data_IF_274770847907
#
_entry.id   IF_274770847907
#
_cell.length_a   1.000
_cell.length_b   1.000
_cell.length_c   1.000
_cell.angle_alpha   90.00
_cell.angle_beta   90.00
_cell.angle_gamma   90.00
#
_symmetry.space_group_name_H-M   'P 1'
#
loop_
_entity.id
_entity.type
_entity.pdbx_description
1 polymer ?
#
# COMPACT_ATOMS: atom_id res chain seq x y z
N UNK A 1 26.04 5.28 -36.14
CA UNK A 1 25.63 4.54 -36.63
C UNK A 1 24.77 3.53 -35.47
N UNK A 2 23.53 3.78 -35.88
CA UNK A 2 22.59 2.88 -35.07
C UNK A 2 22.05 1.54 -35.71
N UNK A 3 22.31 0.18 -35.59
CA UNK A 3 21.85 -0.87 -36.35
C UNK A 3 20.67 -1.33 -36.02
N UNK A 4 19.69 -0.98 -37.34
CA UNK A 4 18.21 -1.93 -37.24
C UNK A 4 18.30 -2.91 -36.99
N UNK A 5 18.27 -3.23 -36.02
CA UNK A 5 17.25 -4.88 -35.60
C UNK A 5 16.83 -5.43 -36.97
N UNK A 6 17.45 -6.65 -36.80
CA UNK A 6 16.83 -7.61 -38.74
C UNK A 6 15.52 -8.11 -38.00
N UNK A 7 14.74 -8.55 -36.98
CA UNK A 7 13.80 -8.90 -36.18
C UNK A 7 13.38 -8.74 -34.99
N UNK A 8 11.71 -8.29 -34.44
CA UNK A 8 11.67 -8.07 -33.42
C UNK A 8 11.53 -8.84 -32.16
N UNK A 9 12.84 -9.04 -31.67
CA UNK A 9 12.72 -9.89 -30.68
C UNK A 9 11.67 -10.00 -29.02
N UNK A 10 10.75 -9.21 -29.29
CA UNK A 10 9.58 -9.09 -28.23
C UNK A 10 8.66 -9.92 -28.94
N UNK A 11 8.51 -10.31 -29.84
CA UNK A 11 7.58 -11.15 -30.70
C UNK A 11 7.49 -12.42 -30.54
N UNK A 12 8.57 -13.02 -29.44
CA UNK A 12 9.26 -14.02 -28.84
C UNK A 12 8.49 -14.29 -27.32
N UNK A 13 8.47 -13.16 -26.51
CA UNK A 13 7.67 -13.30 -25.44
C UNK A 13 6.31 -13.32 -25.67
N UNK A 14 5.61 -14.11 -24.59
CA UNK A 14 4.36 -14.51 -24.66
C UNK A 14 3.81 -13.06 -23.98
N UNK A 15 2.71 -12.74 -24.86
CA UNK A 15 2.43 -11.23 -24.32
C UNK A 15 1.35 -11.68 -23.05
N UNK A 16 1.23 -11.00 -21.68
CA UNK A 16 0.96 -10.50 -20.75
C UNK A 16 -0.55 -10.64 -21.17
N UNK A 17 -1.80 -11.27 -21.01
CA UNK A 17 -3.39 -10.68 -20.69
C UNK A 17 -3.11 -9.83 -20.06
N UNK A 18 -3.73 -8.42 -20.62
CA UNK A 18 -4.27 -7.42 -19.89
C UNK A 18 -5.35 -7.90 -19.41
N UNK A 19 -6.20 -7.80 -18.53
CA UNK A 19 -7.85 -7.78 -18.34
C UNK A 19 -8.52 -6.86 -18.44
N UNK A 20 -9.25 -7.04 -19.26
CA UNK A 20 -10.30 -6.04 -19.52
C UNK A 20 -11.81 -5.59 -18.87
N UNK A 21 -11.42 -6.21 -18.22
CA UNK A 21 -12.37 -6.18 -16.76
C UNK A 21 -12.48 -4.73 -16.57
N UNK A 22 -13.83 -4.55 -16.26
CA UNK A 22 -14.34 -2.84 -16.00
C UNK A 22 -13.76 -2.67 -14.43
N UNK A 23 -12.68 -1.62 -14.61
CA UNK A 23 -11.97 -0.91 -13.09
C UNK A 23 -13.53 0.06 -12.48
N UNK A 24 -13.61 -1.04 -11.43
CA UNK A 24 -14.94 -0.24 -10.43
C UNK A 24 -14.15 0.11 -9.19
N UNK A 25 -14.38 0.98 -8.81
CA UNK A 25 -14.33 2.26 -7.81
C UNK A 25 -14.93 2.33 -6.54
N UNK A 26 -14.60 2.19 -5.27
CA UNK A 26 -15.08 2.14 -3.86
C UNK A 26 -16.39 2.98 -4.06
N UNK A 27 -16.38 4.38 -4.49
CA UNK A 27 -17.31 5.24 -4.30
C UNK A 27 -18.42 5.19 -5.55
N UNK A 28 -18.07 4.42 -6.55
CA UNK A 28 -18.83 4.38 -7.95
C UNK A 28 -20.14 3.95 -7.45
N UNK A 29 -21.04 3.57 -6.78
CA UNK A 29 -22.07 3.04 -7.00
C UNK A 29 -22.74 3.32 -5.70
N UNK A 30 -22.42 3.25 -4.41
CA UNK A 30 -22.63 3.68 -3.23
C UNK A 30 -21.81 4.47 -2.19
N UNK A 31 -21.94 5.72 -1.78
CA UNK A 31 -21.52 6.47 -0.60
C UNK A 31 -20.93 5.13 1.03
N UNK A 32 -21.87 4.75 0.51
CA UNK A 32 -22.03 3.89 2.12
C UNK A 32 -21.21 2.58 1.87
N UNK A 33 -20.57 2.13 0.46
CA UNK A 33 -19.93 1.10 0.87
C UNK A 33 -18.72 0.97 1.47
N UNK A 34 -17.42 1.93 1.51
CA UNK A 34 -16.63 1.96 2.56
C UNK A 34 -17.01 1.99 3.71
N UNK A 35 -18.00 2.25 4.59
CA UNK A 35 -18.82 2.09 5.67
C UNK A 35 -18.95 0.59 6.26
N UNK A 36 -19.78 0.10 5.18
CA UNK A 36 -19.99 -1.27 4.95
C UNK A 36 -18.71 -2.33 4.80
N UNK A 37 -17.61 -2.27 4.31
CA UNK A 37 -16.46 -2.36 4.20
C UNK A 37 -15.83 -2.75 5.49
N UNK A 38 -15.71 -1.37 6.12
CA UNK A 38 -14.89 -1.28 7.28
C UNK A 38 -15.88 -1.84 8.92
N UNK A 39 -17.10 -1.59 8.94
CA UNK A 39 -18.27 -2.88 9.52
C UNK A 39 -17.65 -4.30 9.58
N UNK A 40 -17.49 -5.22 8.08
CA UNK A 40 -17.39 -6.13 8.30
C UNK A 40 -16.07 -6.23 8.40
N UNK A 41 -14.74 -5.81 8.47
CA UNK A 41 -13.77 -5.54 9.11
C UNK A 41 -13.45 -5.63 10.74
N UNK A 42 -14.42 -4.42 10.95
CA UNK A 42 -14.33 -4.69 12.65
C UNK A 42 -15.00 -5.57 13.08
N UNK A 43 -16.00 -6.59 12.43
CA UNK A 43 -16.74 -7.79 13.06
C UNK A 43 -15.50 -9.10 12.88
N UNK A 44 -15.11 -8.97 12.15
CA UNK A 44 -14.20 -10.50 11.18
C UNK A 44 -12.94 -10.96 11.67
N UNK A 45 -12.54 -9.50 11.73
CA UNK A 45 -10.58 -8.96 11.00
C UNK A 45 -10.33 -7.56 11.80
N UNK A 46 -10.41 -7.14 13.34
CA UNK A 46 -10.53 -5.77 13.90
C UNK A 46 -8.83 -6.21 13.91
N UNK A 47 -8.18 -7.30 14.13
CA UNK A 47 -6.66 -6.40 14.26
C UNK A 47 -6.37 -5.96 13.05
N UNK A 48 -7.02 -6.30 11.82
CA UNK A 48 -6.33 -5.96 10.77
C UNK A 48 -7.48 -4.51 10.32
N UNK A 49 -7.57 -3.84 10.83
CA UNK A 49 -8.66 -2.22 10.20
C UNK A 49 -7.35 -1.35 10.55
N UNK A 50 -6.68 -1.67 11.38
CA UNK A 50 -5.50 -0.58 11.25
C UNK A 50 -4.49 -0.44 9.82
N UNK A 51 -4.80 -1.88 9.76
CA UNK A 51 -4.18 -2.18 7.84
C UNK A 51 -4.47 -1.44 6.79
N UNK A 52 -5.99 -1.55 6.89
CA UNK A 52 -7.31 -1.18 6.32
C UNK A 52 -6.73 0.46 5.72
N UNK A 53 -6.85 1.07 6.93
CA UNK A 53 -6.78 2.57 6.97
C UNK A 53 -5.51 3.24 6.24
N UNK A 54 -4.02 2.40 6.66
CA UNK A 54 -2.98 2.58 6.15
C UNK A 54 -3.19 2.28 4.39
N UNK A 55 -3.29 1.47 3.99
CA UNK A 55 -3.78 0.91 2.87
C UNK A 55 -4.64 2.04 2.21
N UNK A 56 -5.62 2.67 2.85
CA UNK A 56 -6.63 3.13 1.83
C UNK A 56 -6.17 4.92 1.57
N UNK A 57 -5.46 5.41 3.36
CA UNK A 57 -5.07 6.74 3.06
C UNK A 57 -3.66 7.63 2.35
N UNK A 58 -2.58 5.71 2.42
CA UNK A 58 -1.52 5.85 1.51
C UNK A 58 -1.59 5.53 0.34
N UNK A 59 -2.08 4.84 -0.28
CA UNK A 59 -2.04 4.04 -1.27
C UNK A 59 -0.59 2.95 -1.27
N UNK A 60 -0.33 2.55 -0.61
CA UNK A 60 1.04 1.75 -0.22
C UNK A 60 0.73 0.12 -1.28
N UNK A 61 1.38 -0.21 -1.18
CA UNK A 61 1.30 -1.67 -2.35
C UNK A 61 1.30 -2.90 -0.64
N UNK A 62 0.43 -3.60 -0.88
CA UNK A 62 0.57 -4.70 -0.02
C UNK A 62 2.16 -5.17 0.83
N UNK A 63 2.90 -5.46 -0.30
CA UNK A 63 4.58 -5.48 0.01
C UNK A 63 5.05 -4.54 0.09
N UNK A 64 4.89 -3.52 0.38
CA UNK A 64 5.36 -2.39 0.79
C UNK A 64 5.11 -1.80 2.43
N UNK A 65 3.66 -2.30 2.46
CA UNK A 65 2.85 -1.63 3.64
C UNK A 65 3.52 -3.86 4.75
N UNK A 66 3.35 -4.31 4.65
CA UNK A 66 3.88 -5.74 5.59
C UNK A 66 5.79 -5.07 5.43
N UNK A 67 6.38 -5.11 4.46
CA UNK A 67 7.66 -4.75 4.58
C UNK A 67 8.23 -3.41 5.06
N UNK A 68 7.15 -2.92 5.93
CA UNK A 68 7.84 -1.42 6.56
C UNK A 68 8.00 -1.63 7.83
N UNK A 69 9.77 -1.06 8.36
CA UNK A 69 9.64 -0.78 9.27
C UNK A 69 9.81 0.26 10.32
N UNK A 70 9.61 0.59 11.70
CA UNK A 70 9.67 1.80 12.24
C UNK A 70 10.80 2.62 12.19
N UNK A 71 11.66 2.29 12.07
CA UNK A 71 12.99 2.86 11.11
C UNK A 71 13.06 3.97 10.14
N UNK A 72 11.44 3.66 9.22
CA UNK A 72 11.47 4.51 7.62
C UNK A 72 9.98 5.07 8.04
N UNK A 73 9.31 5.05 9.54
CA UNK A 73 7.93 6.45 9.78
C UNK A 73 8.78 7.28 10.76
N UNK A 74 8.62 8.71 10.25
CA UNK A 74 8.74 9.34 10.65
C UNK A 74 7.37 10.31 10.54
N UNK A 75 7.25 10.03 12.58
CA UNK A 75 5.52 10.33 12.87
C UNK A 75 5.83 12.48 12.63
N UNK A 76 6.99 13.11 13.28
CA UNK A 76 7.21 14.29 13.24
C UNK A 76 6.62 15.11 12.15
N UNK A 77 7.74 14.25 10.86
CA UNK A 77 7.85 14.85 9.55
C UNK A 77 6.63 14.43 8.97
N UNK A 78 5.99 13.89 9.16
CA UNK A 78 4.14 13.00 8.46
C UNK A 78 4.87 12.34 7.43
N UNK A 79 5.64 11.52 7.76
CA UNK A 79 5.96 10.55 6.15
C UNK A 79 6.64 9.40 6.43
N UNK A 80 6.18 8.56 5.55
CA UNK A 80 6.89 7.31 5.26
C UNK A 80 7.92 7.08 4.07
N UNK A 81 9.07 6.92 4.46
CA UNK A 81 10.10 6.41 3.57
C UNK A 81 10.45 4.79 3.24
N UNK A 82 10.00 4.72 1.55
CA UNK A 82 9.92 2.82 1.08
C UNK A 82 11.08 3.38 0.36
N UNK A 83 12.27 2.83 0.99
CA UNK A 83 13.85 2.27 -0.06
C UNK A 83 14.16 1.93 -1.19
N UNK A 84 12.65 0.63 -1.59
CA UNK A 84 13.08 0.12 -2.74
C UNK A 84 11.30 -0.04 -3.44
N UNK A 85 11.57 0.81 -4.07
CA UNK A 85 10.10 0.86 -5.30
C UNK A 85 10.27 -0.18 -6.03
N UNK A 86 9.37 -0.85 -7.12
CA UNK A 86 9.79 -1.49 -7.85
C UNK A 86 10.17 -1.04 -8.83
N UNK A 87 10.79 0.22 -9.06
CA UNK A 87 11.93 1.04 -9.84
C UNK A 87 12.83 1.36 -9.48
N UNK A 88 13.17 0.25 -8.16
CA UNK A 88 14.21 0.94 -7.75
C UNK A 88 15.16 2.24 -6.80
N UNK A 89 13.66 3.08 -7.26
CA UNK A 89 13.78 4.60 -6.66
C UNK A 89 13.45 4.67 -5.04
N UNK A 90 14.03 5.08 -4.18
CA UNK A 90 13.18 5.52 -2.76
C UNK A 90 12.28 6.61 -3.01
N UNK A 91 10.75 6.13 -2.30
CA UNK A 91 9.83 7.00 -2.94
C UNK A 91 9.52 7.68 -0.94
N UNK A 92 9.33 8.68 -0.74
CA UNK A 92 8.34 9.27 0.24
C UNK A 92 6.71 9.76 0.11
N UNK A 93 6.29 8.58 1.21
CA UNK A 93 4.39 8.90 1.18
C UNK A 93 4.47 9.60 2.27
N UNK A 94 3.40 10.96 1.84
CA UNK A 94 2.93 12.03 2.93
C UNK A 94 1.67 11.28 3.59
N UNK A 95 1.93 11.10 5.14
CA UNK A 95 0.98 11.01 6.11
C UNK A 95 0.06 11.85 6.54
N UNK A 96 -1.38 11.77 5.83
CA UNK A 96 -2.54 12.28 6.52
C UNK A 96 -2.69 12.58 7.56
N UNK A 97 -3.03 13.85 7.73
CA UNK A 97 -3.59 14.08 9.45
C UNK A 97 -4.68 13.06 10.23
N UNK A 98 -5.37 12.49 9.62
CA UNK A 98 -6.35 11.22 9.57
C UNK A 98 -5.46 9.97 10.37
N UNK A 99 -4.54 9.83 9.31
CA UNK A 99 -3.35 8.27 9.64
C UNK A 99 -2.53 9.10 10.53
N UNK A 100 -2.02 9.95 10.62
CA UNK A 100 -1.39 10.41 11.68
C UNK A 100 -1.24 10.56 12.84
N UNK A 101 -2.89 10.60 13.85
CA UNK A 101 -3.53 10.40 14.47
C UNK A 101 -4.00 9.04 15.02
N UNK A 102 -4.46 8.24 13.91
CA UNK A 102 -4.54 6.93 14.28
C UNK A 102 -3.41 6.73 14.25
N UNK A 103 -3.05 6.31 15.95
CA UNK A 103 -1.65 4.97 16.22
C UNK A 103 -1.30 4.30 14.92
N UNK A 104 -0.52 3.60 14.54
CA UNK A 104 0.31 2.89 13.99
C UNK A 104 0.11 1.41 14.94
N UNK A 105 -0.90 1.01 15.65
CA UNK A 105 -0.98 0.41 15.91
C UNK A 105 -1.31 -1.09 15.32
N UNK A 106 -0.74 -1.19 14.45
CA UNK A 106 -0.59 -2.03 13.72
C UNK A 106 0.41 -3.16 13.87
N UNK A 107 -0.35 -4.16 14.56
CA UNK A 107 0.93 -5.20 15.57
C UNK A 107 1.60 -5.98 14.64
N UNK A 108 1.43 -6.19 13.25
CA UNK A 108 1.90 -6.57 11.89
C UNK A 108 3.48 -5.80 12.14
N UNK A 109 3.51 -4.57 12.58
CA UNK A 109 5.11 -3.49 12.45
C UNK A 109 5.57 -3.87 13.69
N UNK A 110 6.66 -4.73 13.39
CA UNK A 110 7.58 -4.88 14.90
C UNK A 110 8.06 -3.81 15.96
N UNK A 111 7.68 -3.26 16.69
CA UNK A 111 8.20 -1.93 17.27
C UNK A 111 9.57 -2.06 17.54
N UNK A 112 9.88 -0.66 17.09
CA UNK A 112 11.67 -0.63 17.41
C UNK A 112 12.20 -0.97 18.81
N UNK A 113 11.20 -0.76 19.85
CA UNK A 113 11.36 -0.89 21.03
C UNK A 113 10.58 -1.93 21.73
N UNK A 114 11.38 -3.49 22.39
CA UNK A 114 10.04 -4.26 23.15
C UNK A 114 9.14 -3.93 24.12
N UNK A 115 8.74 -3.06 24.28
CA UNK A 115 7.89 -2.47 25.34
C UNK A 115 6.15 -2.48 25.14
N UNK A 116 5.26 -3.80 25.42
CA UNK A 116 4.11 -3.56 25.33
C UNK A 116 3.29 -4.10 23.84
N UNK A 117 2.78 -5.60 23.71
CA UNK A 117 2.02 -5.39 23.65
C UNK A 117 0.53 -5.03 24.53
N UNK A 118 -0.41 -4.74 23.61
CA UNK A 118 -1.66 -4.67 23.97
C UNK A 118 -2.58 -4.88 23.36
#
# INVERSE_FOLDING_TARGET
MITRASSNPAKLLKRKYEDNGRVRYLNQYAQVEEKRLRAAIEVKYASHHPEFEIALHTGMRPSEQYGLTWDRVDLHGRRVTIPRSKSGQPRHIALNSETGGLQIACPAIPKRNGSGFC
#
